data_IF_263047619207
#
_entry.id   IF_263047619207
#
_cell.length_a   1.000
_cell.length_b   1.000
_cell.length_c   1.000
_cell.angle_alpha   90.00
_cell.angle_beta   90.00
_cell.angle_gamma   90.00
#
_symmetry.space_group_name_H-M   'P 1'
#
loop_
_entity.id
_entity.type
_entity.pdbx_description
1 polymer ?
#
# COMPACT_ATOMS: atom_id res chain seq x y z
N UNK A 1 16.80 -37.97 22.07
CA UNK A 1 17.69 -36.77 22.91
C UNK A 1 16.11 -36.74 24.09
N UNK A 2 15.90 -37.49 25.45
CA UNK A 2 15.23 -37.39 25.94
C UNK A 2 15.06 -36.37 26.97
N UNK A 3 13.42 -35.31 26.86
CA UNK A 3 13.83 -34.21 27.84
C UNK A 3 12.88 -34.52 28.75
N UNK A 4 13.33 -35.39 30.25
CA UNK A 4 12.56 -35.24 31.21
C UNK A 4 11.85 -34.40 32.05
N UNK A 5 11.64 -34.23 32.26
CA UNK A 5 10.00 -33.61 33.37
C UNK A 5 10.58 -33.56 35.07
N UNK A 6 10.87 -32.13 35.14
CA UNK A 6 11.29 -32.31 36.95
C UNK A 6 9.78 -31.68 37.63
N UNK A 7 9.31 -32.09 38.39
CA UNK A 7 8.38 -31.46 39.70
C UNK A 7 9.10 -30.87 40.69
N UNK A 8 8.66 -29.31 40.77
CA UNK A 8 9.32 -29.22 41.99
C UNK A 8 7.87 -28.49 43.11
N UNK A 9 7.40 -29.14 44.19
CA UNK A 9 6.64 -28.87 45.48
C UNK A 9 7.08 -27.47 45.79
N UNK A 10 6.37 -26.88 46.44
CA UNK A 10 6.49 -25.91 47.53
C UNK A 10 5.26 -25.86 48.23
N UNK A 11 5.03 -25.81 49.30
CA UNK A 11 4.35 -25.96 50.64
C UNK A 11 4.44 -24.12 51.25
N UNK A 12 3.58 -24.35 51.55
CA UNK A 12 3.40 -23.45 52.95
C UNK A 12 3.70 -21.43 53.20
N UNK A 13 3.44 -21.02 53.17
CA UNK A 13 2.88 -20.35 54.11
C UNK A 13 1.30 -19.04 54.43
N UNK A 14 0.90 -18.92 55.53
CA UNK A 14 -0.37 -18.63 55.82
C UNK A 14 -0.14 -16.79 56.08
N UNK A 15 -0.57 -15.89 55.00
CA UNK A 15 -1.12 -15.04 55.81
C UNK A 15 -2.04 -14.58 55.69
N UNK A 16 -3.22 -14.28 56.95
CA UNK A 16 -4.17 -13.30 56.97
C UNK A 16 -4.19 -11.52 56.68
N UNK A 17 -5.16 -11.58 55.97
CA UNK A 17 -5.30 -10.15 55.38
C UNK A 17 -6.62 -9.86 55.39
N UNK A 18 -6.88 -8.93 56.42
CA UNK A 18 -7.97 -8.19 56.79
C UNK A 18 -9.09 -8.24 55.86
N UNK A 19 -10.09 -8.09 55.34
CA UNK A 19 -11.58 -8.08 54.93
C UNK A 19 -11.82 -7.08 55.51
N UNK A 20 -11.89 -5.78 55.59
CA UNK A 20 -12.44 -4.46 56.05
C UNK A 20 -13.83 -4.68 54.51
N UNK A 21 -14.34 -5.28 54.57
CA UNK A 21 -15.80 -5.36 54.21
C UNK A 21 -16.24 -3.91 54.52
N UNK A 22 -16.28 -2.74 53.76
CA UNK A 22 -16.86 -1.49 53.69
C UNK A 22 -18.76 -1.84 53.30
N UNK A 23 -19.29 -1.66 54.14
CA UNK A 23 -20.55 -2.04 53.65
C UNK A 23 -21.18 -0.53 53.50
N UNK A 24 -20.84 -0.17 52.05
CA UNK A 24 -21.67 0.97 51.78
C UNK A 24 -22.98 1.11 51.36
N UNK A 25 -23.88 1.31 52.34
CA UNK A 25 -25.25 1.85 52.24
C UNK A 25 -25.79 2.84 51.40
N UNK A 26 -25.88 2.38 50.70
CA UNK A 26 -26.72 3.24 48.91
C UNK A 26 -28.02 3.33 49.72
N UNK A 27 -28.30 4.62 49.90
CA UNK A 27 -29.42 4.86 50.19
C UNK A 27 -30.16 5.08 49.29
N UNK A 28 -31.36 4.42 48.86
CA UNK A 28 -32.54 4.55 47.35
C UNK A 28 -32.40 6.00 47.48
N UNK A 29 -31.55 6.83 45.92
CA UNK A 29 -32.39 8.10 45.62
C UNK A 29 -31.44 8.69 44.74
N UNK A 30 -30.08 8.27 45.14
CA UNK A 30 -28.92 9.34 45.06
C UNK A 30 -28.01 8.26 43.60
N UNK A 31 -28.53 8.55 42.48
CA UNK A 31 -27.88 8.23 41.44
C UNK A 31 -26.48 9.45 40.93
N UNK A 32 -25.66 9.04 41.20
CA UNK A 32 -24.23 10.15 40.37
C UNK A 32 -24.86 10.13 39.26
N UNK A 33 -25.76 11.85 39.21
CA UNK A 33 -25.73 12.34 38.03
C UNK A 33 -24.68 12.77 36.79
N UNK A 34 -24.74 12.28 35.78
CA UNK A 34 -24.04 12.18 35.26
C UNK A 34 -23.43 13.58 34.73
N UNK A 35 -22.46 14.69 35.49
CA UNK A 35 -22.03 15.52 35.12
C UNK A 35 -21.52 15.91 33.87
N UNK A 36 -22.11 16.08 32.79
CA UNK A 36 -21.46 16.12 31.95
C UNK A 36 -20.83 17.61 31.61
N UNK A 37 -19.17 17.31 31.10
CA UNK A 37 -18.11 18.40 31.25
C UNK A 37 -18.95 19.59 30.33
N UNK A 38 -18.39 21.28 30.43
CA UNK A 38 -18.62 22.18 29.64
C UNK A 38 -18.30 21.83 28.56
N UNK A 39 -17.53 21.37 28.09
CA UNK A 39 -16.91 21.17 26.47
C UNK A 39 -18.04 20.14 25.83
N UNK A 40 -18.51 19.30 26.74
CA UNK A 40 -19.76 18.27 26.02
C UNK A 40 -20.72 18.67 25.70
N UNK A 41 -20.86 19.47 26.29
CA UNK A 41 -22.41 20.49 26.35
C UNK A 41 -22.40 21.59 25.21
N UNK A 42 -21.00 21.76 25.07
CA UNK A 42 -20.85 23.24 23.99
C UNK A 42 -20.93 22.20 22.70
N UNK A 43 -20.32 21.43 22.59
CA UNK A 43 -20.61 20.28 21.49
C UNK A 43 -21.73 19.95 21.14
N UNK A 44 -22.96 19.33 21.99
CA UNK A 44 -23.73 18.98 21.72
C UNK A 44 -24.73 20.09 21.37
N UNK A 45 -24.39 21.15 22.08
CA UNK A 45 -25.13 22.33 21.55
C UNK A 45 -25.08 22.46 19.92
N UNK A 46 -24.12 22.59 19.40
CA UNK A 46 -23.20 23.19 17.92
C UNK A 46 -24.14 21.82 17.17
N UNK A 47 -23.79 20.88 18.19
CA UNK A 47 -24.11 19.60 16.77
C UNK A 47 -25.51 19.74 16.19
N UNK A 48 -26.31 19.75 17.65
CA UNK A 48 -28.20 20.08 17.76
C UNK A 48 -28.41 20.71 16.89
N UNK A 49 -27.95 22.04 17.19
CA UNK A 49 -28.15 23.07 16.51
C UNK A 49 -27.79 22.88 14.70
N UNK A 50 -26.56 22.28 13.76
CA UNK A 50 -26.62 21.87 12.74
C UNK A 50 -27.38 20.73 12.51
N UNK A 51 -27.81 20.03 13.49
CA UNK A 51 -28.47 18.33 13.06
C UNK A 51 -29.40 18.26 14.45
N UNK A 52 -30.57 18.79 14.32
CA UNK A 52 -32.09 19.00 15.48
C UNK A 52 -32.05 17.35 15.68
N UNK A 53 -32.44 17.31 16.73
CA UNK A 53 -32.67 15.49 17.02
C UNK A 53 -34.21 15.71 18.03
N UNK A 54 -35.25 14.98 17.24
CA UNK A 54 -36.00 14.72 18.26
C UNK A 54 -36.53 13.02 18.42
N UNK A 55 -35.84 11.97 19.34
CA UNK A 55 -35.48 11.22 19.46
C UNK A 55 -36.92 10.63 20.27
N UNK A 56 -37.93 9.67 19.63
CA UNK A 56 -39.11 8.98 20.14
C UNK A 56 -39.14 8.00 21.52
N UNK A 57 -37.55 7.91 21.43
CA UNK A 57 -37.31 6.71 22.65
C UNK A 57 -38.22 5.20 22.93
N UNK A 58 -39.28 4.87 21.86
CA UNK A 58 -40.16 4.13 22.60
C UNK A 58 -39.42 2.67 22.87
N UNK A 59 -38.15 2.69 22.55
CA UNK A 59 -37.56 1.04 23.21
C UNK A 59 -37.39 1.25 24.86
N UNK A 60 -37.39 2.47 25.45
CA UNK A 60 -37.23 2.49 26.24
C UNK A 60 -38.26 2.90 27.70
N UNK A 61 -39.87 2.68 26.68
CA UNK A 61 -41.10 2.93 27.94
C UNK A 61 -41.03 1.47 29.11
N UNK A 62 -40.45 0.86 28.70
CA UNK A 62 -40.35 -0.42 29.81
C UNK A 62 -39.54 -0.16 31.23
N UNK A 63 -38.28 0.88 30.96
CA UNK A 63 -37.96 1.52 31.80
C UNK A 63 -38.12 2.59 33.03
N UNK A 64 -38.01 2.57 34.28
CA UNK A 64 -38.44 3.72 35.13
C UNK A 64 -37.78 4.95 34.57
N UNK A 65 -38.45 6.13 35.12
CA UNK A 65 -38.37 7.52 34.23
C UNK A 65 -36.69 7.67 34.72
N UNK A 66 -36.05 7.62 35.80
CA UNK A 66 -34.26 7.99 36.30
C UNK A 66 -33.38 7.11 35.23
N UNK A 67 -33.77 6.23 34.96
CA UNK A 67 -33.63 4.73 34.28
C UNK A 67 -33.13 5.57 32.73
N UNK A 68 -34.30 5.40 32.26
CA UNK A 68 -34.57 6.49 31.23
C UNK A 68 -33.82 7.82 30.92
N UNK A 69 -33.86 8.59 31.58
CA UNK A 69 -33.09 9.60 31.63
C UNK A 69 -31.75 9.56 31.61
N UNK A 70 -30.74 8.87 32.26
CA UNK A 70 -29.54 8.01 31.75
C UNK A 70 -29.65 7.47 30.57
N UNK A 71 -30.02 6.82 30.22
CA UNK A 71 -30.10 6.19 29.12
C UNK A 71 -29.89 7.44 27.75
N UNK A 72 -30.81 7.94 27.98
CA UNK A 72 -30.67 9.39 26.94
C UNK A 72 -29.44 9.68 26.94
N UNK A 73 -28.98 10.17 27.88
CA UNK A 73 -27.55 10.85 27.99
C UNK A 73 -26.74 9.98 27.39
N UNK A 74 -26.87 8.65 28.00
CA UNK A 74 -25.77 8.06 27.04
C UNK A 74 -26.25 7.80 25.63
N UNK A 75 -27.53 7.88 24.70
CA UNK A 75 -27.41 7.84 23.38
C UNK A 75 -26.79 9.14 22.75
N UNK A 76 -27.44 10.35 23.54
CA UNK A 76 -26.75 11.40 23.02
C UNK A 76 -25.06 11.41 22.92
N UNK A 77 -24.48 11.16 23.91
CA UNK A 77 -23.14 10.43 24.00
C UNK A 77 -22.97 9.76 22.83
N UNK A 78 -23.33 8.92 22.53
CA UNK A 78 -22.52 7.69 21.48
C UNK A 78 -23.33 8.47 19.80
N UNK A 79 -24.39 9.36 19.46
CA UNK A 79 -24.73 9.92 18.63
C UNK A 79 -23.10 11.55 18.15
N UNK A 80 -22.96 11.87 19.46
CA UNK A 80 -22.30 13.15 19.23
C UNK A 80 -20.74 12.29 19.15
N UNK A 81 -20.29 11.44 19.43
CA UNK A 81 -19.04 10.66 19.58
C UNK A 81 -18.78 10.09 18.23
N UNK A 82 -20.09 9.64 17.67
CA UNK A 82 -20.14 8.93 16.51
C UNK A 82 -19.71 9.62 15.16
N UNK A 83 -20.37 10.99 15.38
CA UNK A 83 -20.72 12.29 14.34
C UNK A 83 -18.93 13.03 14.47
N UNK A 84 -18.39 12.86 15.43
CA UNK A 84 -17.17 12.98 16.08
C UNK A 84 -15.98 12.10 15.40
N UNK A 85 -16.03 11.22 15.71
CA UNK A 85 -15.28 10.14 14.99
C UNK A 85 -15.26 10.17 13.44
N UNK A 86 -16.72 10.16 12.52
CA UNK A 86 -16.38 10.57 11.45
C UNK A 86 -15.94 11.59 10.60
N UNK A 87 -15.98 12.70 11.39
CA UNK A 87 -15.30 14.08 10.83
C UNK A 87 -13.53 13.76 11.55
N UNK A 88 -13.28 13.46 12.20
CA UNK A 88 -11.91 13.17 12.92
C UNK A 88 -11.24 11.73 11.58
N UNK A 89 -11.83 11.15 10.89
CA UNK A 89 -11.42 10.37 9.98
C UNK A 89 -10.39 10.79 9.38
N UNK A 90 -9.53 10.88 9.28
CA UNK A 90 -8.09 11.14 8.43
C UNK A 90 -7.57 10.38 7.39
N UNK A 91 -7.71 9.37 7.29
CA UNK A 91 -7.54 8.72 6.17
C UNK A 91 -8.54 7.52 5.99
N UNK A 92 -8.37 7.19 4.70
CA UNK A 92 -9.09 5.80 3.96
C UNK A 92 -9.11 4.70 4.84
N UNK A 93 -7.53 4.57 5.09
CA UNK A 93 -7.23 2.97 5.52
C UNK A 93 -8.44 2.51 7.40
N UNK A 94 -8.67 3.86 7.91
CA UNK A 94 -9.42 3.63 8.99
C UNK A 94 -10.87 3.18 8.79
N UNK A 95 -11.10 3.47 7.71
CA UNK A 95 -12.51 2.72 7.53
C UNK A 95 -12.16 1.68 5.93
N UNK A 96 -11.52 0.67 5.81
CA UNK A 96 -10.89 0.09 5.11
C UNK A 96 -11.53 -1.57 5.32
N UNK A 97 -11.99 -1.98 6.65
CA UNK A 97 -11.57 -3.22 7.58
C UNK A 97 -13.53 -3.08 7.62
N UNK A 98 -14.01 -4.27 7.55
CA UNK A 98 -15.24 -4.75 7.27
C UNK A 98 -15.77 -4.74 8.28
N UNK A 99 -14.98 -5.23 9.38
CA UNK A 99 -15.27 -4.73 10.96
C UNK A 99 -15.63 -3.57 11.79
N UNK A 100 -14.88 -2.53 11.17
CA UNK A 100 -15.17 -1.04 11.36
C UNK A 100 -16.57 -0.65 10.34
N UNK A 101 -16.48 -1.07 9.59
CA UNK A 101 -18.03 -0.89 8.33
C UNK A 101 -18.74 -0.98 9.51
N UNK A 102 -19.00 -2.56 9.72
CA UNK A 102 -19.92 -2.79 10.48
C UNK A 102 -20.41 -2.68 11.46
N UNK A 103 -19.38 -2.01 12.64
CA UNK A 103 -19.00 -1.14 13.95
C UNK A 103 -20.09 0.23 13.55
N UNK A 104 -19.86 0.97 12.78
CA UNK A 104 -20.73 2.02 11.79
C UNK A 104 -22.09 1.83 11.81
N UNK A 105 -22.44 1.10 10.97
CA UNK A 105 -23.50 0.26 9.93
C UNK A 105 -24.52 0.05 11.93
N UNK A 106 -23.84 -1.01 12.49
CA UNK A 106 -24.59 -1.08 14.00
C UNK A 106 -25.27 -0.13 15.05
N UNK A 107 -23.69 0.91 14.69
CA UNK A 107 -24.03 2.18 15.63
C UNK A 107 -25.50 2.86 15.51
N UNK A 108 -25.20 3.56 13.60
CA UNK A 108 -26.47 3.99 12.87
C UNK A 108 -27.94 3.40 13.29
N UNK A 109 -27.68 2.14 13.04
CA UNK A 109 -28.91 1.11 13.40
C UNK A 109 -29.53 1.48 14.10
N UNK A 110 -28.91 1.33 15.56
CA UNK A 110 -29.16 1.36 16.92
C UNK A 110 -29.87 2.89 17.43
N UNK A 111 -29.22 4.14 16.69
CA UNK A 111 -29.79 5.15 16.96
C UNK A 111 -31.16 5.22 16.33
N UNK A 112 -30.94 5.17 15.42
CA UNK A 112 -32.32 5.17 14.19
C UNK A 112 -33.40 3.93 14.85
N UNK A 113 -33.15 3.11 15.84
CA UNK A 113 -34.50 2.34 16.45
C UNK A 113 -34.39 3.16 17.72
N UNK A 114 -34.02 3.95 18.08
CA UNK A 114 -34.12 5.22 19.03
C UNK A 114 -35.17 6.36 18.85
N UNK A 115 -35.46 6.68 17.60
CA UNK A 115 -35.80 7.45 17.12
C UNK A 115 -34.74 8.81 16.49
N UNK A 116 -33.34 8.29 16.43
CA UNK A 116 -32.26 9.62 16.09
C UNK A 116 -32.21 9.72 14.47
N UNK A 117 -32.60 11.11 14.04
CA UNK A 117 -32.22 10.93 12.52
C UNK A 117 -30.75 10.90 12.42
N UNK A 118 -30.42 10.18 11.53
CA UNK A 118 -29.04 9.62 11.38
C UNK A 118 -28.88 9.80 9.72
N UNK A 119 -29.89 10.64 9.12
CA UNK A 119 -30.00 10.51 7.81
C UNK A 119 -28.42 11.49 7.27
N UNK A 120 -28.24 12.33 7.68
CA UNK A 120 -26.58 12.72 7.47
C UNK A 120 -25.68 12.14 8.23
N UNK A 121 -25.37 11.71 8.84
CA UNK A 121 -24.43 10.86 9.18
C UNK A 121 -24.46 9.55 8.26
N UNK A 122 -25.62 9.05 7.86
CA UNK A 122 -25.40 7.91 6.49
C UNK A 122 -25.07 8.06 5.54
N UNK A 123 -25.27 9.57 4.84
CA UNK A 123 -25.08 10.11 3.55
C UNK A 123 -23.30 10.10 3.88
N UNK A 124 -23.31 10.82 5.33
CA UNK A 124 -21.43 11.33 5.36
C UNK A 124 -20.53 9.62 5.13
N UNK A 125 -21.30 9.02 5.90
CA UNK A 125 -20.14 7.16 5.94
C UNK A 125 -20.27 6.80 4.64
N UNK A 126 -21.49 6.62 3.51
CA UNK A 126 -21.38 6.32 2.56
C UNK A 126 -20.40 7.11 1.54
N UNK A 127 -20.54 8.70 1.54
CA UNK A 127 -19.24 9.49 0.87
C UNK A 127 -17.77 8.56 1.36
N UNK A 128 -17.63 8.57 2.74
CA UNK A 128 -16.50 8.13 2.99
C UNK A 128 -15.77 6.63 2.45
N UNK A 129 -16.88 6.37 2.55
CA UNK A 129 -17.10 4.49 2.12
C UNK A 129 -16.70 4.64 0.48
N UNK A 130 -17.42 5.72 0.15
CA UNK A 130 -17.39 5.36 -1.50
C UNK A 130 -15.90 6.12 -1.87
N UNK A 131 -15.71 7.53 -1.27
CA UNK A 131 -13.97 7.96 -1.56
C UNK A 131 -13.45 6.48 -0.81
N UNK A 132 -13.05 5.90 0.10
CA UNK A 132 -11.86 4.68 0.66
C UNK A 132 -12.08 3.94 -0.75
N UNK A 133 -12.97 3.26 -0.98
CA UNK A 133 -12.68 2.22 -2.31
C UNK A 133 -12.27 2.89 -3.43
N UNK A 134 -12.65 3.86 -3.84
CA UNK A 134 -11.89 4.69 -4.93
C UNK A 134 -10.58 4.75 -4.75
N UNK A 135 -10.07 5.22 -3.59
CA UNK A 135 -8.46 5.19 -3.01
C UNK A 135 -8.00 3.77 -3.33
N UNK A 136 -8.58 2.59 -3.06
CA UNK A 136 -7.92 1.19 -3.39
C UNK A 136 -7.73 0.97 -4.36
N UNK A 137 -8.55 1.95 -5.38
CA UNK A 137 -8.61 1.45 -7.01
C UNK A 137 -8.15 2.08 -7.44
N UNK A 138 -7.82 3.46 -6.52
CA UNK A 138 -6.58 3.95 -7.40
C UNK A 138 -5.17 3.57 -6.76
N UNK A 139 -5.21 2.83 -5.82
CA UNK A 139 -3.72 2.09 -5.22
C UNK A 139 -3.19 1.03 -6.02
N UNK A 140 -4.35 0.86 -6.43
CA UNK A 140 -3.54 -0.57 -6.91
C UNK A 140 -3.35 -0.39 -8.66
N UNK A 141 -4.15 0.56 -9.21
CA UNK A 141 -3.68 1.26 -10.44
C UNK A 141 -1.86 1.44 -10.43
N UNK A 142 -1.90 2.39 -9.60
CA UNK A 142 -0.85 3.37 -8.95
C UNK A 142 0.17 1.90 -8.76
N UNK A 143 0.10 1.04 -8.29
CA UNK A 143 0.94 -0.46 -7.95
C UNK A 143 1.24 -1.58 -9.68
N UNK A 144 0.36 -1.72 -10.52
CA UNK A 144 0.48 -1.62 -11.61
C UNK A 144 1.11 -1.22 -12.68
N UNK A 145 1.07 -0.01 -12.60
CA UNK A 145 1.31 1.17 -13.34
C UNK A 145 3.02 0.95 -13.53
N UNK A 146 3.61 1.29 -11.22
CA UNK A 146 4.69 1.54 -11.22
C UNK A 146 5.67 0.15 -11.53
N UNK A 147 4.68 -1.37 -11.68
CA UNK A 147 5.81 -2.25 -11.74
C UNK A 147 5.72 -2.40 -13.08
N UNK A 148 4.72 -2.35 -14.23
CA UNK A 148 5.34 -1.82 -15.62
C UNK A 148 6.27 -1.20 -15.99
N UNK A 149 6.43 0.12 -14.73
CA UNK A 149 7.88 0.85 -15.40
C UNK A 149 8.69 0.26 -15.23
N UNK A 150 8.80 -0.38 -14.04
CA UNK A 150 10.52 -1.26 -13.43
C UNK A 150 10.80 -2.43 -14.34
N UNK A 151 9.39 -3.11 -15.20
CA UNK A 151 9.88 -3.73 -16.03
C UNK A 151 10.47 -3.53 -17.23
N UNK A 152 10.11 -2.20 -17.58
CA UNK A 152 10.53 -1.59 -18.82
C UNK A 152 11.78 -0.80 -18.93
N UNK A 153 12.22 -0.67 -17.45
CA UNK A 153 13.50 -0.36 -16.83
C UNK A 153 14.64 -1.14 -17.36
N UNK A 154 14.10 -2.54 -16.90
CA UNK A 154 15.26 -3.38 -16.73
C UNK A 154 14.87 -4.00 -18.23
N UNK A 155 14.10 -3.75 -19.08
CA UNK A 155 13.80 -4.10 -20.44
C UNK A 155 14.64 -3.29 -21.31
N UNK A 156 14.89 -1.82 -20.96
CA UNK A 156 15.81 -1.14 -21.47
C UNK A 156 17.01 -0.85 -21.22
N UNK A 157 17.96 -1.45 -19.78
CA UNK A 157 18.80 -1.85 -19.40
C UNK A 157 19.47 -2.78 -20.25
N UNK A 158 18.69 -3.84 -20.05
CA UNK A 158 19.56 -5.10 -21.20
C UNK A 158 19.59 -4.72 -22.55
N UNK A 159 18.86 -4.33 -23.35
CA UNK A 159 18.70 -3.96 -24.47
C UNK A 159 19.82 -2.98 -24.95
N UNK A 160 20.00 -1.93 -23.69
CA UNK A 160 21.38 -0.68 -24.14
C UNK A 160 22.82 -1.86 -23.64
N UNK A 161 22.86 -2.67 -22.72
CA UNK A 161 23.75 -3.51 -22.69
C UNK A 161 24.76 -4.49 -24.42
N UNK A 162 23.05 -5.26 -24.97
CA UNK A 162 22.95 -5.23 -26.05
C UNK A 162 23.70 -4.47 -26.78
N UNK A 163 23.06 -3.28 -27.16
CA UNK A 163 24.22 -2.41 -27.82
C UNK A 163 25.27 -1.87 -27.59
N UNK A 164 25.89 -2.04 -26.67
CA UNK A 164 27.29 -1.57 -26.43
C UNK A 164 27.93 -3.34 -26.89
N UNK A 165 27.26 -4.00 -26.52
CA UNK A 165 28.11 -5.60 -26.94
C UNK A 165 28.16 -5.67 -28.42
N UNK A 166 26.94 -5.12 -29.07
CA UNK A 166 27.43 -5.36 -30.52
C UNK A 166 27.82 -3.91 -31.20
N UNK A 167 28.31 -2.80 -30.82
CA UNK A 167 28.84 -2.03 -31.02
C UNK A 167 30.88 -2.51 -30.87
N UNK A 168 31.07 -3.48 -29.76
CA UNK A 168 32.56 -3.38 -29.89
C UNK A 168 32.37 -4.75 -30.76
N UNK A 169 31.69 -5.64 -30.98
CA UNK A 169 32.33 -6.77 -31.82
C UNK A 169 32.38 -6.09 -33.41
N UNK A 170 31.25 -4.77 -33.93
CA UNK A 170 31.64 -4.39 -35.12
C UNK A 170 32.68 -3.20 -35.04
N UNK A 171 33.11 -2.89 -33.88
CA UNK A 171 34.57 -2.13 -33.91
C UNK A 171 35.63 -3.43 -34.32
N UNK A 172 35.55 -4.65 -33.73
CA UNK A 172 36.46 -5.68 -33.88
C UNK A 172 36.43 -6.52 -35.43
N UNK A 173 35.27 -6.32 -35.77
CA UNK A 173 35.52 -6.75 -37.00
C UNK A 173 35.35 -5.86 -38.40
N UNK A 174 35.74 -4.55 -38.27
CA UNK A 174 36.12 -3.23 -38.95
C UNK A 174 37.61 -3.84 -38.94
N UNK A 175 38.33 -3.72 -37.53
CA UNK A 175 39.86 -3.69 -37.37
C UNK A 175 40.26 -4.77 -38.53
N UNK A 176 39.48 -6.04 -38.53
CA UNK A 176 40.08 -7.22 -38.83
C UNK A 176 39.82 -7.03 -40.61
N UNK A 177 38.53 -6.52 -41.28
CA UNK A 177 38.49 -6.28 -41.98
C UNK A 177 39.51 -5.37 -42.83
N UNK A 178 40.06 -4.03 -41.74
CA UNK A 178 41.08 -3.01 -42.45
C UNK A 178 42.13 -4.33 -42.61
N UNK A 179 42.80 -4.92 -42.05
CA UNK A 179 43.80 -5.59 -41.75
C UNK A 179 43.78 -6.92 -43.11
N UNK A 180 42.87 -7.43 -43.32
CA UNK A 180 42.44 -8.15 -44.16
C UNK A 180 42.43 -7.59 -45.67
N UNK A 181 42.01 -6.38 -45.88
CA UNK A 181 42.49 -5.36 -47.16
C UNK A 181 43.85 -4.99 -47.28
N UNK A 182 44.47 -4.60 -46.93
CA UNK A 182 46.00 -4.61 -46.43
C UNK A 182 46.76 -5.56 -46.91
N UNK A 183 46.48 -6.73 -46.52
CA UNK A 183 47.19 -8.04 -46.58
C UNK A 183 46.79 -8.43 -48.44
N UNK A 184 45.62 -8.11 -48.55
CA UNK A 184 44.96 -7.59 -50.11
C UNK A 184 45.86 -7.20 -51.16
N UNK A 185 46.10 -6.05 -50.40
CA UNK A 185 47.32 -4.87 -50.83
C UNK A 185 48.50 -5.26 -51.23
N UNK A 186 49.28 -5.70 -50.17
CA UNK A 186 50.64 -6.98 -50.19
C UNK A 186 50.81 -7.46 -51.64
N UNK A 187 49.21 -8.87 -51.21
CA UNK A 187 49.25 -9.76 -51.99
C UNK A 187 49.31 -9.73 -53.87
N UNK A 188 48.70 -8.15 -53.96
CA UNK A 188 48.60 -7.50 -55.47
C UNK A 188 49.84 -7.33 -55.59
N UNK A 189 50.81 -6.13 -54.57
CA UNK A 189 52.23 -6.10 -54.60
C UNK A 189 52.81 -7.01 -55.25
N UNK A 190 53.14 -7.80 -54.08
CA UNK A 190 53.87 -9.43 -54.74
C UNK A 190 53.71 -9.81 -55.94
N UNK A 191 52.58 -10.27 -56.33
CA UNK A 191 52.38 -10.78 -57.69
C UNK A 191 52.39 -10.22 -59.05
N UNK A 192 53.09 -8.72 -58.62
CA UNK A 192 52.74 -7.69 -59.89
C UNK A 192 54.97 -8.38 -60.51
N UNK A 193 55.79 -8.31 -59.34
CA UNK A 193 56.99 -9.22 -59.87
C UNK A 193 57.04 -9.96 -60.38
N UNK A 194 56.86 -11.25 -60.08
CA UNK A 194 56.75 -12.49 -61.20
C UNK A 194 55.62 -12.45 -62.51
N UNK A 195 55.12 -11.45 -62.42
CA UNK A 195 54.22 -11.24 -63.45
C UNK A 195 54.96 -10.16 -64.62
N UNK A 196 55.29 -9.57 -64.19
CA UNK A 196 56.69 -9.03 -65.04
C UNK A 196 57.85 -9.66 -65.65
N UNK A 197 58.65 -10.56 -64.62
CA UNK A 197 59.36 -11.13 -64.86
C UNK A 197 59.03 -12.57 -65.95
N UNK A 198 57.54 -12.98 -65.71
CA UNK A 198 57.00 -13.83 -66.97
C UNK A 198 57.10 -12.51 -68.35
N UNK A 199 56.53 -12.30 -68.23
CA UNK A 199 56.38 -10.95 -69.48
C UNK A 199 58.11 -11.13 -70.27
N UNK A 200 58.73 -10.63 -68.90
CA UNK A 200 60.36 -10.17 -69.76
C UNK A 200 60.83 -11.69 -70.29
N UNK A 201 60.92 -12.68 -69.52
CA UNK A 201 61.01 -14.40 -69.95
C UNK A 201 60.45 -14.54 -71.64
N UNK A 202 59.22 -14.28 -71.15
CA UNK A 202 58.66 -14.83 -72.73
C UNK A 202 59.20 -13.71 -74.01
N UNK A 203 59.25 -12.28 -73.40
CA UNK A 203 60.00 -11.35 -74.41
C UNK A 203 61.36 -11.94 -74.76
N UNK A 204 61.91 -12.21 -74.03
CA UNK A 204 63.32 -13.09 -74.56
C UNK A 204 63.52 -14.03 -75.17
N UNK A 205 62.35 -14.52 -74.61
CA UNK A 205 62.24 -16.41 -75.59
C UNK A 205 61.94 -15.59 -77.29
N UNK A 206 61.14 -15.29 -77.43
CA UNK A 206 60.35 -14.40 -78.83
C UNK A 206 61.55 -14.00 -79.57
N UNK A 207 62.23 -13.21 -78.56
CA UNK A 207 63.28 -12.48 -79.26
C UNK A 207 65.02 -13.71 -79.82
N UNK A 208 65.13 -14.20 -78.86
CA UNK A 208 66.21 -15.40 -79.17
C UNK A 208 65.52 -16.46 -80.62
N UNK A 209 64.17 -16.91 -80.31
CA UNK A 209 63.43 -17.99 -81.54
C UNK A 209 63.86 -17.16 -82.97
N UNK A 210 63.80 -16.07 -82.94
CA UNK A 210 63.69 -14.67 -84.03
C UNK A 210 65.08 -14.58 -84.59
N UNK A 211 65.93 -14.88 -84.05
CA UNK A 211 67.47 -14.53 -84.21
C UNK A 211 67.88 -15.14 -85.60
N UNK A 212 68.76 -14.71 -86.76
CA UNK A 212 69.16 -15.32 -87.47
C UNK A 212 70.30 -15.92 -86.96
N UNK A 213 70.36 -17.44 -87.67
CA UNK A 213 71.72 -18.29 -87.28
C UNK A 213 72.95 -18.28 -87.21
#
# INVERSE_FOLDING_TARGET
>A
MSCSTEALKRKGSDSSSSSSTVRVRMSPGHYPFLRLTHEYRNLRDDLFTAMPQNPHYKPLEKFSAGVCENIKVGLDAVFINLALKMVKLSSPIELSSSDVQEEFIATLTQLEEMGYDCAKLWVKFDTLRAISAEGEGVSLRLEETTSKRRNKQVEATMTRTRIYELEAELKKLKAVLETEEEEIENLKFTERSPIEEREQILKNFRSAATAPW
#
